data_IF_499784199467
#
_entry.id   IF_499784199467
#
_cell.length_a   1.000
_cell.length_b   1.000
_cell.length_c   1.000
_cell.angle_alpha   90.00
_cell.angle_beta   90.00
_cell.angle_gamma   90.00
#
_symmetry.space_group_name_H-M   'P 1'
#
loop_
_entity.id
_entity.type
_entity.pdbx_description
1 polymer ?
#
# COMPACT_ATOMS: atom_id res chain seq x y z
N UNK A 1 23.20 -24.88 18.24
CA UNK A 1 23.38 -23.63 19.46
C UNK A 1 22.51 -23.70 20.55
N UNK A 2 23.33 -23.52 21.79
CA UNK A 2 22.55 -23.38 22.94
C UNK A 2 21.22 -23.01 23.49
N UNK A 3 20.28 -23.60 23.58
CA UNK A 3 18.82 -22.95 23.93
C UNK A 3 19.19 -21.98 24.34
N UNK A 4 19.74 -21.34 25.64
CA UNK A 4 19.59 -20.29 26.41
C UNK A 4 20.73 -18.80 25.60
N UNK A 5 21.19 -19.34 24.82
CA UNK A 5 21.46 -18.15 23.66
C UNK A 5 20.46 -17.75 22.96
N UNK A 6 19.47 -18.99 22.52
CA UNK A 6 18.55 -18.65 21.59
C UNK A 6 17.54 -17.81 22.19
N UNK A 7 17.08 -17.94 23.56
CA UNK A 7 16.65 -17.46 24.49
C UNK A 7 17.01 -15.84 24.74
N UNK A 8 18.05 -15.52 25.10
CA UNK A 8 18.59 -14.32 24.97
C UNK A 8 18.14 -13.58 23.48
N UNK A 9 18.51 -14.09 22.61
CA UNK A 9 17.93 -12.89 21.02
C UNK A 9 17.15 -13.04 21.30
N UNK A 10 15.81 -14.40 21.61
CA UNK A 10 14.24 -13.43 21.09
C UNK A 10 14.37 -12.62 22.28
N UNK A 11 14.53 -12.35 23.65
CA UNK A 11 14.32 -11.56 24.48
C UNK A 11 14.95 -9.87 24.25
N UNK A 12 16.05 -9.92 23.21
CA UNK A 12 16.69 -8.64 23.02
C UNK A 12 16.02 -8.15 22.30
N UNK A 13 15.34 -8.89 21.26
CA UNK A 13 14.27 -8.67 20.00
C UNK A 13 12.78 -8.02 20.09
N UNK A 14 12.54 -8.59 21.17
CA UNK A 14 10.92 -9.20 21.41
C UNK A 14 10.51 -10.11 20.62
N UNK A 15 11.00 -11.02 20.35
CA UNK A 15 10.17 -12.03 19.47
C UNK A 15 10.31 -13.54 19.91
N UNK A 16 8.93 -13.46 19.78
CA UNK A 16 8.06 -14.50 20.71
C UNK A 16 7.36 -15.58 20.24
N UNK A 17 7.40 -16.80 20.45
CA UNK A 17 7.18 -18.29 19.91
C UNK A 17 8.67 -19.11 20.27
N UNK A 18 8.15 -20.31 20.08
CA UNK A 18 9.35 -21.48 20.00
C UNK A 18 8.87 -22.17 18.76
N UNK A 19 8.05 -22.69 18.10
CA UNK A 19 8.09 -23.01 16.51
C UNK A 19 9.37 -23.82 16.11
N UNK A 20 9.69 -24.68 15.82
CA UNK A 20 10.91 -25.09 15.00
C UNK A 20 11.06 -24.47 14.10
N UNK A 21 10.53 -23.82 13.12
CA UNK A 21 10.61 -23.48 11.93
C UNK A 21 11.21 -22.09 12.47
N UNK A 22 10.73 -21.12 13.29
CA UNK A 22 11.28 -20.28 13.70
C UNK A 22 12.95 -20.29 14.65
N UNK A 23 12.70 -21.15 15.47
CA UNK A 23 13.93 -21.54 16.10
C UNK A 23 15.21 -21.84 14.85
N UNK A 24 14.81 -22.57 13.31
CA UNK A 24 15.73 -22.79 12.97
C UNK A 24 16.35 -21.08 12.02
N UNK A 25 15.11 -20.31 11.68
CA UNK A 25 15.71 -19.10 10.96
C UNK A 25 16.89 -18.31 12.16
N UNK A 26 16.47 -18.17 13.14
CA UNK A 26 17.24 -17.55 14.18
C UNK A 26 18.53 -18.37 14.10
N UNK A 27 18.73 -19.75 14.22
CA UNK A 27 20.14 -20.35 14.46
C UNK A 27 20.76 -19.78 12.76
N UNK A 28 20.16 -20.40 12.22
CA UNK A 28 20.84 -20.01 10.78
C UNK A 28 21.40 -18.54 10.83
N UNK A 29 20.38 -17.68 11.15
CA UNK A 29 21.11 -15.65 11.12
C UNK A 29 22.15 -16.15 12.06
N UNK A 30 22.46 -16.40 13.14
CA UNK A 30 23.07 -16.18 13.60
C UNK A 30 24.38 -17.20 13.38
N UNK A 31 24.37 -18.18 12.56
CA UNK A 31 25.48 -18.90 12.38
C UNK A 31 25.83 -17.95 11.00
N UNK A 32 25.42 -17.45 10.58
CA UNK A 32 25.39 -16.58 9.43
C UNK A 32 26.29 -15.19 9.27
N UNK A 33 25.85 -14.68 11.09
CA UNK A 33 26.03 -13.51 11.13
C UNK A 33 27.69 -13.09 11.07
N UNK A 34 28.63 -14.05 11.79
CA UNK A 34 29.99 -13.38 11.55
C UNK A 34 30.74 -13.57 9.88
N UNK A 35 29.87 -14.36 9.06
CA UNK A 35 30.59 -13.73 7.90
C UNK A 35 30.13 -12.99 6.58
N UNK A 36 30.65 -12.70 5.35
CA UNK A 36 29.73 -11.33 4.58
C UNK A 36 29.30 -12.47 3.88
N UNK A 37 28.86 -13.44 3.98
CA UNK A 37 27.86 -14.49 2.74
C UNK A 37 26.53 -13.39 2.77
N UNK A 38 25.96 -13.56 1.53
CA UNK A 38 24.98 -12.94 0.95
C UNK A 38 23.66 -14.02 1.92
N UNK A 39 22.80 -13.10 1.84
CA UNK A 39 21.65 -14.16 2.78
C UNK A 39 20.30 -13.57 2.40
N UNK A 40 19.28 -14.56 1.28
CA UNK A 40 18.20 -14.81 0.92
C UNK A 40 17.17 -15.14 2.44
N UNK A 41 16.12 -14.36 2.66
CA UNK A 41 15.15 -14.48 3.74
C UNK A 41 14.00 -14.88 2.99
N UNK A 42 13.24 -15.87 2.99
CA UNK A 42 12.10 -16.81 2.20
C UNK A 42 10.99 -16.86 3.40
N UNK A 43 9.68 -15.96 2.68
CA UNK A 43 8.84 -16.16 3.83
C UNK A 43 7.58 -15.24 3.00
N UNK A 44 6.10 -15.57 3.63
CA UNK A 44 4.92 -15.22 3.11
C UNK A 44 5.22 -13.50 3.71
N UNK A 45 4.34 -12.31 3.02
CA UNK A 45 4.33 -11.42 3.70
C UNK A 45 3.66 -11.26 5.04
N UNK A 46 4.36 -10.70 6.07
CA UNK A 46 3.54 -10.31 7.25
C UNK A 46 4.62 -11.03 8.24
N UNK A 47 5.34 -12.33 8.11
CA UNK A 47 5.90 -13.28 9.11
C UNK A 47 6.94 -12.49 9.54
N UNK A 48 7.53 -11.14 9.37
CA UNK A 48 8.45 -10.82 10.19
C UNK A 48 9.75 -10.91 9.55
N UNK A 49 9.87 -11.12 8.56
CA UNK A 49 11.25 -10.90 7.81
C UNK A 49 12.34 -9.79 7.99
N UNK A 50 11.95 -8.81 8.54
CA UNK A 50 12.72 -7.58 8.94
C UNK A 50 13.65 -7.82 10.25
N UNK A 51 13.09 -8.67 10.78
CA UNK A 51 14.36 -8.92 12.40
C UNK A 51 15.24 -9.32 11.85
N UNK A 52 14.94 -10.55 10.85
CA UNK A 52 16.49 -11.30 10.84
C UNK A 52 17.64 -10.71 10.01
N UNK A 53 17.63 -9.93 9.34
CA UNK A 53 18.95 -9.03 8.95
C UNK A 53 19.15 -8.05 10.28
N UNK A 54 18.44 -7.14 11.16
CA UNK A 54 18.79 -6.62 11.94
C UNK A 54 19.65 -7.76 13.27
N UNK A 55 19.28 -8.48 13.43
CA UNK A 55 20.28 -10.06 14.11
C UNK A 55 21.34 -10.24 13.52
N UNK A 56 21.93 -10.57 12.25
CA UNK A 56 22.76 -10.64 11.51
C UNK A 56 23.33 -9.46 11.21
N UNK A 57 23.22 -8.33 10.96
CA UNK A 57 24.03 -6.70 11.02
C UNK A 57 24.80 -7.00 12.44
N UNK A 58 23.78 -6.82 13.66
CA UNK A 58 24.02 -6.48 15.23
C UNK A 58 25.10 -7.59 16.00
N UNK A 59 25.26 -9.14 15.26
CA UNK A 59 26.12 -10.07 15.60
C UNK A 59 27.12 -10.14 14.68
N UNK A 60 27.39 -9.21 13.93
CA UNK A 60 28.71 -9.32 12.51
C UNK A 60 29.64 -8.60 13.60
N UNK A 61 30.78 -8.94 11.88
CA UNK A 61 31.75 -7.87 12.76
C UNK A 61 31.75 -6.60 12.45
N UNK A 62 30.47 -6.12 11.80
CA UNK A 62 30.04 -4.88 10.70
C UNK A 62 28.94 -4.19 11.86
N UNK A 63 29.12 -4.44 13.19
CA UNK A 63 27.85 -4.00 14.19
C UNK A 63 27.52 -2.71 14.12
N UNK A 64 28.77 -2.17 14.23
CA UNK A 64 29.45 -0.80 14.70
C UNK A 64 29.21 0.21 13.02
N UNK A 65 29.25 -0.07 11.87
CA UNK A 65 29.03 0.42 10.47
C UNK A 65 27.15 0.75 10.25
N UNK A 66 26.89 1.29 9.42
CA UNK A 66 25.47 1.49 9.00
C UNK A 66 24.94 0.53 8.38
N UNK A 67 23.53 0.75 8.73
CA UNK A 67 22.47 -0.74 8.54
C UNK A 67 21.51 0.72 7.70
N UNK A 68 21.17 -0.25 6.58
CA UNK A 68 20.15 0.69 5.77
C UNK A 68 19.43 -0.45 5.58
N UNK A 69 17.74 -0.38 5.56
CA UNK A 69 16.99 -1.38 5.27
C UNK A 69 15.91 -0.93 4.54
N UNK A 70 15.72 -0.97 2.85
CA UNK A 70 15.31 -0.51 1.90
C UNK A 70 14.07 -1.41 1.70
N UNK A 71 12.73 -1.42 1.08
CA UNK A 71 11.73 -1.68 0.91
C UNK A 71 11.40 -1.56 -0.63
N UNK A 72 12.17 -2.49 -1.73
CA UNK A 72 12.01 -2.22 -3.19
C UNK A 72 10.93 -2.20 -3.60
N UNK A 73 9.41 -2.63 -3.54
CA UNK A 73 8.69 -2.37 -3.81
C UNK A 73 8.15 -1.34 -3.65
N UNK A 74 8.34 -0.82 -2.82
CA UNK A 74 8.06 1.13 -2.24
C UNK A 74 8.45 1.88 -3.32
N UNK A 75 9.87 1.81 -3.76
CA UNK A 75 10.01 3.16 -4.78
C UNK A 75 9.51 2.22 -5.94
N UNK A 76 8.72 4.11 -7.09
CA UNK A 76 9.10 3.68 -8.06
C UNK A 76 10.22 3.23 -8.56
N UNK A 77 9.58 2.42 -10.12
CA UNK A 77 11.01 2.06 -11.06
C UNK A 77 11.83 2.63 -11.52
N UNK A 78 10.92 4.77 -12.03
CA UNK A 78 11.81 5.30 -12.44
C UNK A 78 12.66 5.75 -11.43
N UNK A 79 12.54 5.83 -10.29
CA UNK A 79 13.72 6.07 -9.05
C UNK A 79 14.57 5.10 -8.74
N UNK A 80 14.12 3.95 -8.72
CA UNK A 80 15.05 2.85 -7.78
C UNK A 80 16.56 2.73 -7.87
N UNK A 81 16.95 2.92 -9.46
CA UNK A 81 18.44 3.06 -9.52
C UNK A 81 19.06 3.97 -8.75
N UNK A 82 18.32 4.67 -9.16
CA UNK A 82 19.34 6.85 -8.29
C UNK A 82 19.31 6.22 -6.86
N UNK A 83 18.44 5.85 -5.99
CA UNK A 83 18.03 5.93 -4.77
C UNK A 83 19.08 4.33 -4.35
N UNK A 84 19.25 3.52 -5.09
CA UNK A 84 20.38 2.23 -4.81
C UNK A 84 21.86 2.96 -5.44
N UNK A 85 22.20 3.26 -6.12
CA UNK A 85 23.33 3.61 -7.16
C UNK A 85 24.09 4.87 -6.85
N UNK A 86 22.87 5.80 -6.24
CA UNK A 86 22.72 7.57 -6.55
C UNK A 86 22.61 7.80 -8.20
N UNK A 87 23.07 9.41 -8.32
CA UNK A 87 22.96 10.25 -9.54
C UNK A 87 24.19 10.93 -9.37
N UNK A 88 24.21 11.34 -10.71
CA UNK A 88 25.15 12.69 -10.79
C UNK A 88 24.49 13.77 -11.29
N UNK A 89 24.61 15.12 -10.89
CA UNK A 89 23.55 16.61 -11.45
C UNK A 89 23.59 16.46 -12.69
N UNK A 90 22.04 16.72 -12.92
CA UNK A 90 21.52 16.78 -14.29
C UNK A 90 21.23 15.44 -15.31
N UNK A 91 21.48 14.48 -14.36
CA UNK A 91 21.17 12.78 -15.01
C UNK A 91 19.75 12.74 -14.98
N UNK A 92 18.86 13.25 -14.46
CA UNK A 92 17.25 13.11 -15.10
C UNK A 92 16.86 14.55 -15.14
N UNK A 93 15.15 14.71 -14.90
CA UNK A 93 14.32 16.02 -14.89
C UNK A 93 14.15 16.17 -13.44
N UNK A 94 14.89 17.14 -12.64
CA UNK A 94 14.86 17.11 -11.01
C UNK A 94 16.34 16.27 -10.28
N UNK A 95 17.06 16.33 -11.07
CA UNK A 95 18.54 16.12 -10.67
C UNK A 95 19.27 17.32 -10.20
N UNK A 96 18.55 17.84 -9.13
CA UNK A 96 19.69 19.43 -9.14
C UNK A 96 20.74 19.27 -8.54
N UNK A 97 20.74 18.38 -7.46
CA UNK A 97 22.37 18.08 -7.37
C UNK A 97 22.95 16.80 -7.49
N UNK A 98 23.63 16.08 -6.80
CA UNK A 98 24.38 14.61 -6.67
C UNK A 98 24.19 13.85 -5.58
N UNK A 99 23.95 12.54 -5.91
CA UNK A 99 23.34 11.74 -4.84
C UNK A 99 24.92 10.27 -4.93
N UNK A 100 24.82 10.16 -3.57
CA UNK A 100 25.85 8.84 -3.40
C UNK A 100 25.05 7.41 -3.89
N UNK A 101 23.48 7.39 -3.04
CA UNK A 101 22.69 6.53 -3.49
C UNK A 101 23.36 5.90 -1.95
N UNK A 102 22.10 4.74 -1.73
CA UNK A 102 22.33 3.43 -0.50
C UNK A 102 23.60 2.90 -0.97
N UNK A 103 23.89 2.39 -2.02
CA UNK A 103 25.70 1.98 -1.86
C UNK A 103 26.56 2.41 -1.73
N UNK A 104 26.60 3.95 -1.94
CA UNK A 104 27.78 4.63 -1.57
C UNK A 104 27.36 5.00 -0.08
N UNK A 105 26.62 5.21 0.55
CA UNK A 105 26.01 5.70 2.15
C UNK A 105 26.43 4.41 3.20
N UNK A 106 26.48 3.12 2.57
CA UNK A 106 26.37 2.42 3.60
C UNK A 106 27.97 1.85 3.36
N UNK A 107 28.57 1.75 2.68
CA UNK A 107 30.24 1.29 2.66
C UNK A 107 30.82 1.37 3.87
N UNK A 108 31.08 -0.38 3.47
CA UNK A 108 31.70 -1.46 5.17
C UNK A 108 30.46 -1.93 5.67
N UNK A 109 29.28 -1.07 6.00
CA UNK A 109 28.38 -1.66 6.06
C UNK A 109 27.56 -3.01 6.14
N UNK A 110 26.18 -2.56 6.12
CA UNK A 110 25.10 -4.06 5.80
C UNK A 110 24.00 -2.91 5.23
N UNK A 111 23.55 -3.28 3.79
CA UNK A 111 22.10 -3.59 3.18
C UNK A 111 21.47 -4.27 3.46
N UNK A 112 20.21 -4.10 3.87
CA UNK A 112 19.19 -5.15 3.66
C UNK A 112 18.10 -4.41 2.53
N UNK A 113 17.46 -5.48 1.61
CA UNK A 113 16.84 -5.53 0.37
C UNK A 113 15.62 -6.10 0.54
N UNK A 114 14.46 -5.57 0.83
CA UNK A 114 12.74 -5.94 1.20
C UNK A 114 12.36 -6.31 -0.07
N UNK A 115 11.55 -7.44 -0.11
CA UNK A 115 11.02 -7.86 -1.43
C UNK A 115 11.81 -7.48 -2.75
N UNK A 116 12.85 -8.08 -2.58
CA UNK A 116 13.52 -8.23 -3.69
C UNK A 116 13.48 -8.34 -5.11
N UNK A 117 12.33 -9.37 -5.21
CA UNK A 117 11.46 -9.79 -6.22
C UNK A 117 10.75 -8.65 -7.23
N UNK A 118 10.77 -7.87 -6.41
CA UNK A 118 9.87 -6.73 -7.42
C UNK A 118 10.93 -5.50 -8.28
N UNK A 119 12.24 -5.78 -8.33
CA UNK A 119 13.12 -5.01 -8.54
C UNK A 119 12.90 -5.42 -10.13
N UNK A 120 13.01 -4.38 -10.86
CA UNK A 120 13.20 -4.11 -12.26
C UNK A 120 14.34 -5.26 -12.83
N UNK A 121 14.24 -5.78 -13.96
CA UNK A 121 15.57 -6.37 -14.55
C UNK A 121 16.74 -5.79 -14.76
N UNK A 122 17.15 -4.27 -15.26
CA UNK A 122 18.09 -3.52 -15.39
C UNK A 122 18.43 -3.28 -13.75
N UNK A 123 18.04 -3.16 -13.42
CA UNK A 123 18.36 -2.71 -11.73
C UNK A 123 19.21 -4.04 -11.31
N UNK A 124 18.21 -5.13 -11.47
CA UNK A 124 18.56 -6.64 -11.20
C UNK A 124 20.38 -6.87 -11.83
N UNK A 125 20.24 -6.47 -12.47
CA UNK A 125 21.62 -6.37 -13.75
C UNK A 125 23.12 -5.56 -13.06
N UNK A 126 22.28 -4.32 -12.29
CA UNK A 126 23.28 -3.60 -11.88
C UNK A 126 23.94 -3.86 -10.55
N UNK A 127 22.49 -4.86 -9.61
CA UNK A 127 22.92 -5.16 -8.16
C UNK A 127 23.40 -6.36 -8.46
N UNK A 128 23.58 -7.27 -9.76
CA UNK A 128 24.81 -8.38 -9.30
C UNK A 128 25.99 -7.94 -9.90
N UNK A 129 26.68 -6.70 -10.34
CA UNK A 129 27.92 -6.17 -10.18
C UNK A 129 28.19 -6.05 -9.01
N UNK A 130 27.16 -5.40 -8.13
CA UNK A 130 28.13 -4.68 -6.59
C UNK A 130 28.52 -6.75 -6.34
N UNK A 131 27.04 -7.25 -6.34
CA UNK A 131 27.45 -8.46 -5.67
C UNK A 131 28.78 -9.09 -5.78
N UNK A 132 29.41 -9.27 -7.26
CA UNK A 132 30.40 -9.95 -7.80
C UNK A 132 31.49 -9.25 -7.34
N UNK A 133 31.56 -8.23 -7.66
CA UNK A 133 32.97 -7.01 -7.91
C UNK A 133 32.99 -6.01 -6.79
N UNK A 134 31.74 -5.53 -5.92
CA UNK A 134 31.95 -4.29 -5.33
C UNK A 134 31.61 -3.43 -6.16
N UNK A 135 31.62 -3.28 -7.23
CA UNK A 135 31.54 -1.74 -8.37
C UNK A 135 29.89 -1.61 -8.78
N UNK A 136 29.82 -0.34 -8.62
CA UNK A 136 28.50 0.12 -9.80
C UNK A 136 28.81 1.93 -9.96
N UNK A 137 27.96 2.33 -11.08
CA UNK A 137 28.05 3.50 -11.33
C UNK A 137 26.56 4.44 -11.34
N UNK A 138 26.98 5.48 -10.79
CA UNK A 138 25.61 6.56 -10.79
C UNK A 138 24.94 6.70 -12.26
N UNK A 139 23.86 6.82 -11.92
CA UNK A 139 22.71 7.50 -12.50
C UNK A 139 23.05 8.73 -13.49
N UNK A 140 23.49 8.65 -15.13
CA UNK A 140 23.94 9.62 -16.16
C UNK A 140 25.76 9.77 -15.75
N UNK A 141 26.30 9.03 -14.81
CA UNK A 141 27.75 9.21 -14.57
C UNK A 141 28.47 8.10 -15.75
N UNK A 142 29.76 8.00 -15.81
CA UNK A 142 30.84 6.71 -16.54
C UNK A 142 31.74 6.49 -15.38
N UNK A 143 32.13 7.49 -14.41
CA UNK A 143 32.75 6.60 -13.01
C UNK A 143 32.43 5.61 -12.45
N UNK A 144 33.13 4.53 -12.16
CA UNK A 144 33.25 3.14 -11.40
C UNK A 144 33.46 3.37 -9.98
N UNK A 145 32.36 3.48 -9.33
CA UNK A 145 32.68 3.49 -8.25
C UNK A 145 32.78 2.18 -7.04
N UNK A 146 33.34 2.48 -6.32
CA UNK A 146 33.83 0.88 -5.01
C UNK A 146 32.85 0.84 -3.70
N UNK A 147 32.51 -0.20 -3.75
CA UNK A 147 31.72 -0.48 -2.23
C UNK A 147 31.56 -2.03 -1.62
N UNK A 148 32.42 -1.74 -0.41
CA UNK A 148 32.03 -3.11 0.58
C UNK A 148 31.44 -3.12 1.47
N UNK A 149 30.23 -3.87 0.99
CA UNK A 149 28.45 -3.66 1.67
C UNK A 149 28.11 -5.28 1.98
N UNK A 150 27.79 -5.97 3.04
CA UNK A 150 26.99 -7.14 2.87
C UNK A 150 25.57 -7.02 2.68
N UNK A 151 25.04 -7.69 1.94
CA UNK A 151 24.02 -7.72 1.24
C UNK A 151 23.42 -8.97 2.09
N UNK A 152 22.28 -8.42 2.58
CA UNK A 152 20.84 -9.57 3.03
C UNK A 152 19.59 -9.13 2.64
N UNK A 153 18.78 -9.85 1.67
CA UNK A 153 17.93 -10.02 1.09
C UNK A 153 16.45 -10.39 1.17
N UNK A 154 15.12 -10.62 1.32
CA UNK A 154 14.16 -11.22 1.62
C UNK A 154 13.14 -10.97 0.68
N UNK A 155 12.32 -12.02 0.17
CA UNK A 155 11.45 -11.72 -0.15
C UNK A 155 10.12 -13.00 -0.36
N UNK A 156 9.08 -12.47 -0.88
CA UNK A 156 7.76 -13.26 -0.40
C UNK A 156 7.54 -13.72 -1.92
N UNK A 157 8.25 -14.05 -2.78
CA UNK A 157 8.10 -14.66 -4.06
C UNK A 157 8.38 -16.04 -4.32
N UNK A 158 8.04 -16.45 -5.03
CA UNK A 158 8.39 -17.69 -5.80
C UNK A 158 9.80 -17.13 -6.48
N UNK A 159 10.92 -17.63 -6.06
CA UNK A 159 11.93 -16.81 -7.07
C UNK A 159 12.00 -18.12 -7.98
N UNK A 160 11.92 -19.32 -8.24
CA UNK A 160 11.92 -19.67 -8.83
C UNK A 160 11.11 -19.64 -10.62
N UNK A 161 9.43 -19.57 -9.91
CA UNK A 161 8.94 -19.47 -10.67
C UNK A 161 9.20 -17.68 -11.44
N UNK A 162 9.69 -17.14 -10.61
CA UNK A 162 9.89 -15.67 -11.15
C UNK A 162 11.19 -15.84 -12.19
N UNK A 163 12.33 -16.66 -11.40
CA UNK A 163 13.29 -16.94 -13.05
C UNK A 163 12.44 -17.69 -14.22
N UNK A 164 11.72 -18.84 -14.15
CA UNK A 164 11.21 -19.25 -14.99
C UNK A 164 10.44 -18.50 -15.87
N UNK A 165 9.61 -17.33 -15.81
CA UNK A 165 8.55 -16.26 -16.17
C UNK A 165 9.80 -15.43 -16.64
N UNK A 166 11.19 -15.14 -16.54
CA UNK A 166 11.77 -14.11 -17.00
C UNK A 166 11.77 -12.56 -16.29
N UNK A 167 10.95 -12.39 -14.61
CA UNK A 167 10.90 -11.71 -14.05
C UNK A 167 11.93 -11.54 -13.21
N UNK A 168 12.65 -12.56 -12.98
CA UNK A 168 13.53 -12.85 -12.22
C UNK A 168 15.56 -13.25 -12.73
N UNK A 169 16.24 -13.05 -12.80
CA UNK A 169 17.49 -13.09 -13.83
C UNK A 169 18.19 -14.44 -12.87
N UNK A 170 18.63 -15.25 -13.39
CA UNK A 170 19.24 -16.46 -13.05
C UNK A 170 20.51 -16.47 -12.26
N UNK A 171 21.45 -15.79 -12.77
CA UNK A 171 22.34 -15.59 -12.15
C UNK A 171 22.37 -14.60 -10.77
N UNK A 172 21.36 -13.65 -10.61
CA UNK A 172 21.29 -12.82 -9.00
C UNK A 172 20.97 -13.91 -8.50
N UNK A 173 19.75 -14.45 -8.26
CA UNK A 173 18.80 -15.31 -7.88
C UNK A 173 20.17 -16.53 -7.40
N UNK A 174 21.12 -17.41 -8.19
CA UNK A 174 22.09 -17.78 -7.10
C UNK A 174 22.83 -17.17 -6.23
N UNK A 175 23.62 -16.12 -6.76
CA UNK A 175 24.44 -15.14 -6.16
C UNK A 175 23.85 -14.50 -4.51
N UNK A 176 21.95 -14.12 -4.51
CA UNK A 176 21.65 -14.06 -3.43
C UNK A 176 21.33 -15.32 -2.39
N UNK A 177 20.95 -16.48 -3.06
CA UNK A 177 20.20 -17.07 -3.01
C UNK A 177 21.69 -18.40 -1.56
N UNK A 178 22.82 -17.49 -1.52
CA UNK A 178 24.18 -18.08 -1.29
C UNK A 178 23.65 -18.81 0.37
N UNK A 179 22.56 -18.45 1.15
CA UNK A 179 22.30 -19.27 2.19
C UNK A 179 20.48 -18.29 2.74
N UNK A 180 20.23 -19.62 2.34
CA UNK A 180 18.50 -19.55 2.33
C UNK A 180 18.38 -19.54 4.34
N UNK A 181 17.69 -18.39 4.27
CA UNK A 181 16.59 -18.26 5.74
C UNK A 181 14.79 -18.58 5.28
N UNK A 182 14.39 -19.52 5.80
CA UNK A 182 13.28 -19.57 5.44
C UNK A 182 12.69 -19.43 6.60
N UNK A 183 11.74 -18.27 6.95
CA UNK A 183 10.90 -18.16 7.64
C UNK A 183 9.77 -18.85 7.96
N UNK A 184 8.89 -19.44 8.54
CA UNK A 184 7.67 -20.24 8.59
C UNK A 184 6.19 -18.98 8.43
N UNK A 185 5.57 -19.54 7.94
CA UNK A 185 4.03 -18.97 7.78
C UNK A 185 3.48 -18.96 9.54
N UNK A 186 2.59 -17.83 9.52
CA UNK A 186 1.49 -17.82 10.85
C UNK A 186 1.21 -19.43 11.48
N UNK A 187 0.62 -20.15 10.60
CA UNK A 187 -0.19 -21.16 10.66
C UNK A 187 0.94 -22.82 10.76
N UNK A 188 2.13 -22.18 10.39
CA UNK A 188 2.83 -23.66 10.73
C UNK A 188 3.25 -23.24 12.31
N UNK A 189 2.99 -22.03 12.47
CA UNK A 189 4.07 -22.08 14.26
C UNK A 189 2.86 -22.18 15.67
N UNK A 190 1.82 -22.96 15.08
CA UNK A 190 0.99 -23.59 15.86
C UNK A 190 0.40 -22.64 17.32
N UNK A 191 1.17 -23.21 18.51
CA UNK A 191 0.69 -22.42 19.61
C UNK A 191 1.52 -20.88 19.95
N UNK A 192 2.55 -20.66 18.79
CA UNK A 192 3.04 -19.35 18.89
C UNK A 192 1.80 -18.08 18.06
N UNK A 193 0.84 -18.16 17.53
CA UNK A 193 -0.20 -17.52 17.74
C UNK A 193 -0.82 -17.12 19.14
N UNK A 194 -1.37 -18.25 19.80
CA UNK A 194 -1.97 -17.42 21.00
C UNK A 194 -0.83 -16.66 22.16
N UNK A 195 0.25 -16.89 21.87
CA UNK A 195 1.75 -16.38 22.48
C UNK A 195 1.52 -14.84 22.24
N UNK A 196 1.31 -14.70 20.44
CA UNK A 196 1.40 -12.90 20.03
C UNK A 196 0.08 -12.54 20.04
N UNK A 197 -1.00 -13.52 19.94
CA UNK A 197 -2.35 -12.95 20.75
C UNK A 197 -2.28 -12.11 22.06
N UNK A 198 -1.53 -12.97 23.22
CA UNK A 198 -1.36 -12.25 24.17
C UNK A 198 -0.58 -11.27 24.36
N UNK A 199 1.00 -11.10 23.83
CA UNK A 199 1.95 -10.09 23.52
C UNK A 199 1.00 -8.71 23.09
N UNK A 200 0.45 -8.96 22.14
CA UNK A 200 -0.51 -7.98 21.58
C UNK A 200 -1.36 -7.05 22.35
N UNK A 201 -2.12 -8.04 22.97
CA UNK A 201 -3.17 -7.50 24.14
C UNK A 201 -2.70 -6.70 24.96
N UNK A 202 -1.24 -7.39 25.90
CA UNK A 202 -0.53 -6.63 27.06
C UNK A 202 0.05 -5.43 26.40
N UNK A 203 0.56 -5.28 24.96
CA UNK A 203 0.83 -4.37 24.55
C UNK A 203 -0.59 -2.88 24.47
N UNK A 204 -1.58 -2.82 23.76
CA UNK A 204 -2.55 -2.52 23.59
C UNK A 204 -2.83 -2.02 25.10
N UNK A 205 -2.98 -2.79 26.09
CA UNK A 205 -3.76 -2.26 27.76
C UNK A 205 -2.44 -1.09 27.81
N UNK A 206 -1.12 -1.72 27.84
CA UNK A 206 0.07 -0.44 28.51
C UNK A 206 -0.34 0.64 27.42
N UNK A 207 -0.40 0.72 26.35
CA UNK A 207 -0.35 1.50 25.39
C UNK A 207 -1.54 2.98 25.60
N UNK A 208 -2.93 1.96 25.64
CA UNK A 208 -3.61 2.94 25.99
C UNK A 208 -4.58 2.40 27.10
N UNK A 209 -4.28 2.09 28.28
CA UNK A 209 -4.07 2.32 29.56
C UNK A 209 -6.11 1.59 29.73
N UNK A 210 -6.70 0.39 28.79
CA UNK A 210 -7.56 -0.55 28.84
C UNK A 210 -7.36 -1.55 29.17
N UNK A 211 -8.82 -1.96 30.13
CA UNK A 211 -8.50 -3.38 30.24
C UNK A 211 -8.28 -4.58 29.49
N UNK A 212 -7.23 -5.59 29.86
CA UNK A 212 -7.15 -6.44 29.26
C UNK A 212 -8.05 -7.54 28.88
N UNK A 213 -7.69 -8.15 26.85
CA UNK A 213 -8.78 -8.96 26.45
C UNK A 213 -8.50 -10.46 27.07
N UNK A 214 -8.82 -11.06 27.30
CA UNK A 214 -8.88 -12.51 27.04
C UNK A 214 -9.89 -13.46 25.94
N UNK A 215 -9.31 -14.77 25.71
CA UNK A 215 -10.12 -15.17 24.71
C UNK A 215 -10.50 -16.86 25.66
N UNK A 216 -12.06 -17.13 25.25
CA UNK A 216 -12.59 -18.46 25.55
C UNK A 216 -12.06 -19.67 24.88
N UNK A 217 -11.73 -20.82 24.98
CA UNK A 217 -11.40 -21.81 24.94
C UNK A 217 -11.34 -22.16 23.77
N UNK A 218 -12.88 -21.95 23.06
CA UNK A 218 -13.34 -21.67 21.69
C UNK A 218 -12.83 -20.74 20.61
N UNK A 219 -12.91 -19.33 21.30
CA UNK A 219 -11.88 -18.58 20.53
C UNK A 219 -10.58 -18.88 20.42
N UNK A 220 -9.73 -19.41 20.90
CA UNK A 220 -8.46 -19.95 20.97
C UNK A 220 -8.45 -20.84 19.50
N UNK A 221 -8.99 -21.91 19.92
CA UNK A 221 -9.10 -23.01 18.54
C UNK A 221 -9.63 -22.44 17.43
N UNK A 222 -10.76 -21.44 17.59
CA UNK A 222 -10.70 -20.95 16.17
C UNK A 222 -9.55 -19.93 15.49
N UNK A 223 -8.81 -19.32 16.68
CA UNK A 223 -7.77 -18.87 16.37
C UNK A 223 -6.54 -19.62 15.93
N UNK A 224 -6.10 -20.87 16.26
CA UNK A 224 -5.00 -21.61 15.69
C UNK A 224 -5.77 -22.52 14.14
N UNK A 225 -6.81 -22.21 14.24
CA UNK A 225 -7.01 -23.30 12.90
C UNK A 225 -7.27 -21.71 11.54
N UNK A 226 -7.26 -20.66 12.08
CA UNK A 226 -7.26 -19.58 10.89
C UNK A 226 -6.32 -19.50 10.62
N UNK A 227 -5.85 -19.60 8.84
CA UNK A 227 -5.17 -19.58 8.23
C UNK A 227 -3.91 -18.44 8.00
N UNK A 228 -4.43 -17.38 8.71
CA UNK A 228 -3.74 -16.33 8.74
C UNK A 228 -2.55 -15.77 6.88
N UNK A 229 -3.82 -15.36 6.21
CA UNK A 229 -2.85 -15.27 4.82
C UNK A 229 -2.21 -13.59 5.10
N UNK A 230 -2.36 -12.67 5.88
CA UNK A 230 -1.60 -12.07 6.42
C UNK A 230 -0.30 -12.13 7.61
N UNK A 231 -0.49 -13.48 8.12
CA UNK A 231 0.50 -13.71 8.77
C UNK A 231 0.67 -13.10 10.89
N UNK A 232 1.68 -12.25 10.79
CA UNK A 232 1.71 -11.87 12.39
C UNK A 232 1.14 -10.59 12.11
N UNK A 233 1.21 -9.46 10.88
CA UNK A 233 1.01 -8.38 10.66
C UNK A 233 -0.79 -8.75 10.69
N UNK A 234 -1.32 -9.29 9.94
CA UNK A 234 -2.83 -9.57 10.24
C UNK A 234 -3.17 -9.73 11.57
N UNK A 235 -2.46 -10.85 12.72
CA UNK A 235 -2.81 -11.08 13.84
C UNK A 235 -2.82 -10.19 14.77
N UNK A 236 -2.14 -8.67 14.16
CA UNK A 236 -1.41 -8.06 15.36
C UNK A 236 -3.05 -6.71 15.00
N UNK A 237 -2.88 -6.51 13.92
CA UNK A 237 -4.44 -5.92 13.33
C UNK A 237 -5.45 -5.91 13.92
N UNK A 238 -5.71 -7.38 13.83
CA UNK A 238 -7.13 -7.79 14.46
C UNK A 238 -7.37 -7.95 15.94
N UNK A 239 -5.87 -8.23 16.63
CA UNK A 239 -5.85 -8.06 18.33
C UNK A 239 -5.70 -6.38 18.37
N UNK A 240 -5.53 -5.36 18.08
CA UNK A 240 -5.84 -4.09 18.00
C UNK A 240 -7.17 -3.40 17.74
N UNK A 241 -8.07 -4.04 16.86
CA UNK A 241 -9.14 -3.96 16.39
C UNK A 241 -10.25 -4.52 17.68
N UNK A 242 -9.43 -5.38 18.23
CA UNK A 242 -10.61 -6.45 19.23
C UNK A 242 -10.27 -5.76 20.56
N UNK A 243 -8.95 -5.26 20.64
CA UNK A 243 -8.60 -4.44 21.91
C UNK A 243 -9.67 -3.28 22.25
N UNK A 244 -9.37 -2.63 20.95
CA UNK A 244 -10.06 -0.66 21.05
C UNK A 244 -11.75 -0.99 21.29
N UNK A 245 -12.58 -1.72 19.97
CA UNK A 245 -13.60 -2.11 19.63
C UNK A 245 -14.66 -3.04 20.49
N UNK A 246 -14.24 -4.06 21.25
CA UNK A 246 -15.33 -4.73 21.60
C UNK A 246 -15.41 -4.34 23.34
N UNK A 247 -16.45 -4.27 23.39
CA UNK A 247 -17.30 -3.99 24.95
C UNK A 247 -16.94 -5.18 25.80
N UNK A 248 -16.71 -6.16 26.02
CA UNK A 248 -16.86 -7.29 26.44
C UNK A 248 -15.26 -7.60 25.99
N UNK A 249 -14.56 -7.83 27.62
CA UNK A 249 -13.10 -8.40 27.70
C UNK A 249 -13.16 -9.46 27.49
N UNK A 250 -13.86 -10.71 27.43
CA UNK A 250 -13.60 -12.33 27.19
C UNK A 250 -14.44 -12.46 25.77
N UNK A 251 -13.41 -12.37 25.06
CA UNK A 251 -14.09 -12.66 23.28
C UNK A 251 -14.35 -14.69 23.30
N UNK A 252 -15.63 -14.76 23.19
CA UNK A 252 -16.02 -15.93 22.46
C UNK A 252 -15.25 -16.11 20.96
N UNK A 253 -15.85 -17.00 20.65
CA UNK A 253 -15.53 -17.59 18.86
C UNK A 253 -16.85 -16.82 18.09
N UNK A 254 -17.63 -16.23 18.46
CA UNK A 254 -18.97 -15.56 17.54
C UNK A 254 -17.79 -13.99 17.61
N UNK A 255 -18.06 -13.83 18.86
CA UNK A 255 -17.04 -12.03 18.86
C UNK A 255 -16.13 -12.63 18.16
N UNK A 256 -15.24 -13.36 18.35
CA UNK A 256 -13.73 -13.43 17.52
C UNK A 256 -13.96 -13.24 15.97
N UNK A 257 -15.23 -13.69 14.94
CA UNK A 257 -15.12 -14.00 13.86
C UNK A 257 -15.90 -13.06 13.36
N UNK A 258 -16.29 -11.92 13.91
CA UNK A 258 -16.62 -10.43 13.38
C UNK A 258 -15.81 -9.70 13.31
N UNK A 259 -14.40 -10.10 13.31
CA UNK A 259 -13.29 -9.61 13.38
C UNK A 259 -12.07 -10.01 12.29
N UNK A 260 -12.71 -11.36 11.95
CA UNK A 260 -11.46 -12.28 11.02
C UNK A 260 -12.60 -12.35 10.09
N UNK A 261 -11.70 -11.92 8.97
CA UNK A 261 -12.33 -11.86 7.70
C UNK A 261 -12.68 -13.88 7.61
N UNK A 262 -13.61 -13.48 6.38
CA UNK A 262 -14.14 -15.01 6.00
C UNK A 262 -13.26 -15.50 5.05
N UNK A 263 -12.69 -16.70 5.25
CA UNK A 263 -11.78 -17.07 4.09
C UNK A 263 -12.93 -17.32 2.64
N UNK A 264 -12.31 -16.68 1.91
CA UNK A 264 -12.71 -16.86 0.14
C UNK A 264 -13.08 -18.28 0.15
N UNK A 265 -12.16 -19.22 0.13
CA UNK A 265 -12.54 -20.38 -0.06
C UNK A 265 -13.36 -21.39 0.53
N UNK A 266 -14.02 -20.96 2.12
CA UNK A 266 -14.67 -21.58 2.53
C UNK A 266 -16.04 -21.51 1.65
N UNK A 267 -16.55 -20.31 0.93
CA UNK A 267 -17.53 -19.91 0.55
C UNK A 267 -17.89 -20.36 -0.58
N UNK A 268 -16.69 -20.71 -1.60
CA UNK A 268 -16.78 -21.62 -2.66
C UNK A 268 -16.98 -23.41 -2.58
N UNK A 269 -17.06 -23.96 -1.60
CA UNK A 269 -17.46 -25.42 -0.94
C UNK A 269 -18.87 -25.64 -0.53
N UNK A 270 -19.82 -24.52 -0.56
CA UNK A 270 -20.99 -24.67 -0.04
C UNK A 270 -21.84 -24.70 -1.39
N UNK A 271 -21.49 -24.41 -2.84
CA UNK A 271 -22.04 -24.38 -4.11
C UNK A 271 -21.09 -24.98 -4.86
N UNK A 272 -21.89 -26.11 -5.41
CA UNK A 272 -21.54 -26.72 -6.99
C UNK A 272 -20.68 -28.13 -7.09
N UNK A 273 -21.63 -29.44 -7.76
CA UNK A 273 -20.60 -29.90 -7.79
C UNK A 273 -20.66 -30.44 -9.55
N UNK A 274 -18.98 -29.89 -9.81
CA UNK A 274 -18.95 -30.41 -11.33
C UNK A 274 -18.47 -29.49 -12.08
N UNK A 275 -17.22 -29.76 -13.29
CA UNK A 275 -17.11 -29.25 -14.12
C UNK A 275 -16.15 -28.14 -14.62
N UNK A 276 -14.47 -28.38 -14.43
CA UNK A 276 -13.56 -28.08 -15.57
C UNK A 276 -13.98 -26.26 -16.54
N UNK A 277 -12.92 -25.93 -16.31
CA UNK A 277 -12.49 -24.49 -17.34
C UNK A 277 -12.58 -23.43 -16.56
N UNK A 278 -11.61 -22.76 -15.89
CA UNK A 278 -11.07 -21.61 -15.58
C UNK A 278 -10.94 -20.83 -17.02
N UNK A 279 -11.90 -19.85 -17.25
CA UNK A 279 -12.28 -18.92 -18.40
C UNK A 279 -11.85 -17.40 -17.43
N UNK A 280 -10.97 -16.83 -18.32
CA UNK A 280 -11.14 -15.59 -17.88
C UNK A 280 -12.58 -14.61 -18.15
N UNK A 281 -13.79 -15.49 -18.27
CA UNK A 281 -15.22 -14.94 -18.90
C UNK A 281 -15.52 -14.69 -17.64
N UNK A 282 -15.53 -15.65 -16.07
CA UNK A 282 -16.64 -15.48 -14.80
C UNK A 282 -15.65 -14.26 -14.33
N UNK A 283 -14.86 -13.98 -14.44
CA UNK A 283 -13.81 -12.86 -13.73
C UNK A 283 -14.73 -11.81 -14.19
N UNK A 284 -15.06 -11.47 -15.38
CA UNK A 284 -15.87 -10.17 -16.04
C UNK A 284 -17.08 -10.10 -15.18
N UNK A 285 -17.93 -11.14 -15.73
CA UNK A 285 -19.21 -11.70 -15.85
C UNK A 285 -19.29 -11.04 -14.03
N UNK A 286 -18.28 -11.38 -12.85
CA UNK A 286 -19.06 -11.10 -11.76
C UNK A 286 -18.51 -9.40 -11.39
N UNK A 287 -17.44 -9.02 -12.00
CA UNK A 287 -16.84 -7.33 -11.99
C UNK A 287 -18.40 -6.74 -12.61
N UNK A 288 -18.25 -7.32 -13.60
CA UNK A 288 -20.15 -6.95 -13.91
C UNK A 288 -21.53 -6.92 -13.70
N UNK A 289 -21.56 -8.16 -12.70
CA UNK A 289 -22.42 -8.02 -11.53
C UNK A 289 -22.46 -6.86 -10.31
N UNK A 290 -21.39 -6.55 -9.99
CA UNK A 290 -20.73 -6.03 -9.17
C UNK A 290 -20.82 -4.56 -9.51
N UNK A 291 -20.89 -4.28 -10.55
CA UNK A 291 -20.71 -3.01 -11.07
C UNK A 291 -22.33 -2.36 -11.64
N UNK A 292 -23.12 -3.80 -11.56
CA UNK A 292 -24.77 -3.30 -12.44
C UNK A 292 -25.72 -3.30 -10.92
N UNK A 293 -25.03 -4.24 -9.64
CA UNK A 293 -25.65 -3.32 -8.26
C UNK A 293 -25.17 -2.34 -8.01
N UNK A 294 -24.13 -1.92 -8.18
CA UNK A 294 -23.59 -0.30 -7.44
C UNK A 294 -24.40 0.33 -8.28
N UNK A 295 -24.83 0.43 -8.86
CA UNK A 295 -25.18 1.14 -10.42
C UNK A 295 -26.70 1.20 -10.14
N UNK A 296 -27.43 0.23 -8.95
CA UNK A 296 -28.67 0.02 -8.81
C UNK A 296 -28.78 0.55 -7.45
N UNK A 297 -27.88 0.57 -6.90
CA UNK A 297 -27.57 1.21 -4.90
C UNK A 297 -27.76 2.84 -4.78
N UNK A 298 -26.49 3.11 -6.37
CA UNK A 298 -26.67 4.52 -6.76
C UNK A 298 -27.79 5.19 -7.05
N UNK A 299 -28.41 4.51 -7.83
CA UNK A 299 -30.34 4.80 -8.40
C UNK A 299 -30.92 5.31 -7.45
N UNK A 300 -30.50 3.51 -6.65
CA UNK A 300 -31.79 3.92 -5.35
C UNK A 300 -31.35 5.34 -4.22
N UNK A 301 -30.09 5.30 -4.27
CA UNK A 301 -29.84 6.56 -3.18
C UNK A 301 -30.26 7.99 -3.99
N UNK A 302 -30.16 8.27 -5.10
CA UNK A 302 -30.53 9.18 -5.70
C UNK A 302 -32.26 9.56 -5.39
N UNK A 303 -32.91 8.41 -6.16
CA UNK A 303 -34.41 8.69 -5.63
C UNK A 303 -35.06 9.00 -4.13
N UNK A 304 -34.19 8.62 -3.31
CA UNK A 304 -34.57 8.50 -1.47
C UNK A 304 -33.92 9.87 -1.67
N UNK A 305 -33.03 10.84 -2.25
CA UNK A 305 -32.68 12.05 -2.16
C UNK A 305 -33.43 13.18 -2.63
N UNK A 306 -33.60 12.59 -3.59
CA UNK A 306 -35.17 13.33 -4.79
C UNK A 306 -36.30 13.57 -3.95
N UNK A 307 -36.81 12.68 -3.56
CA UNK A 307 -38.05 12.53 -2.45
C UNK A 307 -37.97 13.36 -1.44
N UNK A 308 -36.89 13.11 -0.68
CA UNK A 308 -36.41 14.15 0.33
C UNK A 308 -36.61 15.32 0.37
N UNK A 309 -35.47 15.89 -0.72
CA UNK A 309 -35.59 17.21 -1.32
C UNK A 309 -37.00 17.65 -1.75
N UNK A 310 -37.81 16.99 -2.28
CA UNK A 310 -39.35 16.90 -2.49
C UNK A 310 -40.15 17.01 -1.03
N UNK A 311 -40.49 16.62 -0.10
CA UNK A 311 -40.41 16.88 1.64
C UNK A 311 -40.23 17.78 2.19
N UNK A 312 -39.01 18.70 1.75
CA UNK A 312 -38.28 19.50 2.29
C UNK A 312 -38.76 20.80 1.69
N UNK A 313 -39.16 20.45 0.69
CA UNK A 313 -39.48 21.58 -0.28
C UNK A 313 -41.34 21.95 0.03
N UNK A 314 -41.72 20.60 -0.04
CA UNK A 314 -43.46 20.95 0.71
C UNK A 314 -43.53 21.78 1.73
N UNK A 315 -42.79 21.29 2.93
CA UNK A 315 -42.51 21.64 3.95
C UNK A 315 -42.17 23.16 4.19
N UNK A 316 -42.50 23.78 3.29
CA UNK A 316 -41.82 25.60 3.53
C UNK A 316 -42.57 26.46 2.85
N UNK A 317 -44.42 25.73 2.62
CA UNK A 317 -45.00 26.20 1.59
C UNK A 317 -46.16 27.10 3.07
N UNK A 318 -46.22 26.69 4.53
CA UNK A 318 -47.06 27.48 5.69
C UNK A 318 -46.44 27.77 7.09
N UNK A 319 -46.40 29.11 6.51
CA UNK A 319 -46.86 29.86 8.13
C UNK A 319 -46.92 31.42 7.21
N UNK A 320 -48.12 32.74 8.16
CA UNK A 320 -48.99 33.21 7.52
C UNK A 320 -47.87 34.45 8.01
N UNK A 321 -47.86 35.51 7.58
CA UNK A 321 -47.13 36.78 8.13
C UNK A 321 -47.84 37.28 9.49
N UNK A 322 -47.51 37.72 10.36
CA UNK A 322 -47.67 38.73 11.08
C UNK A 322 -46.76 39.88 11.99
N UNK A 323 -47.10 40.96 11.26
CA UNK A 323 -46.27 42.32 11.62
C UNK A 323 -46.33 42.41 13.26
N UNK A 324 -45.20 42.77 13.84
CA UNK A 324 -45.20 43.92 14.45
C UNK A 324 -43.51 44.28 14.37
N UNK A 325 -43.77 45.43 14.77
CA UNK A 325 -42.42 46.43 14.23
C UNK A 325 -42.31 47.37 15.64
N UNK A 326 -40.44 47.28 16.37
CA UNK A 326 -40.07 48.38 16.62
C UNK A 326 -38.87 48.12 17.22
N UNK A 327 -38.31 49.21 18.10
CA UNK A 327 -36.48 49.05 17.84
C UNK A 327 -35.98 49.60 19.69
N UNK A 328 -34.82 48.88 19.36
CA UNK A 328 -33.57 49.22 20.51
C UNK A 328 -32.12 49.35 20.30
N UNK A 329 -31.83 50.34 20.37
CA UNK A 329 -30.35 51.60 20.38
C UNK A 329 -29.08 50.56 20.75
N UNK A 330 -28.60 50.69 19.80
CA UNK A 330 -27.19 51.25 20.24
C UNK A 330 -26.20 51.18 21.41
N UNK A 331 -24.81 50.60 20.68
CA UNK A 331 -23.86 50.96 21.55
C UNK A 331 -22.53 50.54 21.17
N UNK A 332 -21.78 51.48 20.12
CA UNK A 332 -20.49 51.52 19.26
C UNK A 332 -19.48 52.20 20.52
N UNK A 333 -18.29 51.69 20.59
CA UNK A 333 -17.06 51.89 19.37
C UNK A 333 -16.23 51.47 19.21
N UNK A 334 -14.87 50.95 18.55
CA UNK A 334 -14.19 51.95 18.02
C UNK A 334 -12.99 51.08 16.96
N UNK A 335 -12.91 51.51 15.61
CA UNK A 335 -11.88 51.59 14.84
C UNK A 335 -10.68 50.92 15.03
N UNK A 336 -10.54 49.42 13.25
CA UNK A 336 -9.62 50.17 12.75
C UNK A 336 -9.46 50.13 11.48
N UNK A 337 -8.99 50.74 10.76
CA UNK A 337 -8.90 51.30 9.36
C UNK A 337 -8.06 50.31 8.96
N UNK A 338 -8.80 49.54 7.40
CA UNK A 338 -8.07 48.62 6.63
C UNK A 338 -8.73 48.40 5.24
N UNK A 339 -8.77 49.33 4.81
CA UNK A 339 -8.63 49.50 3.10
C UNK A 339 -9.12 48.23 2.68
N UNK A 340 -10.31 47.65 2.18
CA UNK A 340 -10.77 46.54 1.17
C UNK A 340 -12.02 46.95 -0.14
N UNK A 341 -11.95 46.54 -0.95
CA UNK A 341 -12.43 46.88 -1.72
C UNK A 341 -13.75 45.90 -2.35
N UNK A 342 -14.37 46.28 -2.44
CA UNK A 342 -15.75 45.29 -2.53
C UNK A 342 -16.10 44.31 -3.62
N UNK A 343 -15.64 43.09 -3.17
CA UNK A 343 -15.45 42.65 -4.47
C UNK A 343 -16.90 41.94 -4.83
N UNK A 344 -18.01 42.04 -5.97
CA UNK A 344 -18.83 42.19 -6.74
C UNK A 344 -19.60 40.26 -6.78
N UNK A 345 -20.80 40.47 -6.12
CA UNK A 345 -21.20 39.23 -6.05
C UNK A 345 -21.43 38.60 -7.35
N UNK A 346 -20.91 37.48 -8.21
CA UNK A 346 -21.83 36.40 -8.96
C UNK A 346 -22.86 36.55 -8.40
N UNK A 347 -23.78 36.36 -9.34
CA UNK A 347 -24.81 35.39 -9.48
C UNK A 347 -24.74 34.35 -10.24
N UNK A 348 -24.90 33.43 -9.38
CA UNK A 348 -25.29 31.97 -9.62
C UNK A 348 -26.26 32.01 -11.06
N UNK A 349 -26.28 31.73 -11.74
CA UNK A 349 -26.94 31.28 -13.22
C UNK A 349 -27.14 30.04 -12.82
N UNK A 350 -28.53 29.56 -12.38
CA UNK A 350 -29.48 28.15 -12.89
C UNK A 350 -28.87 27.89 -14.11
N UNK A 351 -27.44 26.66 -14.81
CA UNK A 351 -28.11 26.05 -15.75
C UNK A 351 -28.44 25.20 -15.97
N UNK A 352 -29.72 24.76 -16.60
CA UNK A 352 -30.72 23.94 -16.92
C UNK A 352 -30.12 22.44 -17.28
N UNK A 353 -30.06 21.31 -16.76
CA UNK A 353 -29.59 20.04 -17.13
C UNK A 353 -29.91 19.61 -18.39
N UNK A 354 -29.35 20.00 -19.74
CA UNK A 354 -29.57 19.10 -20.62
C UNK A 354 -29.60 17.81 -20.77
N UNK A 355 -30.55 17.12 -21.16
CA UNK A 355 -30.50 15.76 -21.28
C UNK A 355 -29.23 15.62 -22.15
N UNK A 356 -28.41 14.49 -21.46
CA UNK A 356 -27.55 13.78 -22.40
C UNK A 356 -28.59 12.59 -23.35
N UNK A 357 -28.94 12.71 -24.36
CA UNK A 357 -29.38 11.48 -25.22
C UNK A 357 -28.08 10.33 -25.40
N UNK A 358 -28.64 9.29 -25.32
CA UNK A 358 -27.71 7.98 -25.26
C UNK A 358 -27.37 7.96 -26.42
N UNK A 359 -26.36 7.70 -26.21
CA UNK A 359 -24.91 7.13 -27.63
C UNK A 359 -25.18 6.09 -27.23
N UNK A 360 -25.43 5.22 -28.86
CA UNK A 360 -24.83 3.83 -28.55
C UNK A 360 -23.69 3.17 -28.53
N UNK A 361 -22.48 3.99 -28.10
CA UNK A 361 -21.64 2.94 -28.77
C UNK A 361 -20.85 4.10 -27.03
N UNK A 362 -20.49 2.24 -26.61
CA UNK A 362 -19.23 2.40 -25.26
C UNK A 362 -17.73 2.56 -25.68
N UNK A 363 -17.52 3.08 -26.52
CA UNK A 363 -16.01 3.29 -26.90
C UNK A 363 -15.37 4.27 -26.62
N UNK A 364 -14.99 4.45 -25.57
CA UNK A 364 -13.76 5.49 -24.71
C UNK A 364 -12.77 6.54 -25.85
N UNK A 365 -13.02 6.22 -26.92
CA UNK A 365 -12.30 6.76 -28.17
C UNK A 365 -13.48 8.03 -28.61
N UNK A 366 -14.58 7.22 -28.70
CA UNK A 366 -15.50 8.26 -29.30
C UNK A 366 -16.37 9.22 -28.47
N UNK A 367 -16.20 8.93 -27.15
CA UNK A 367 -16.72 9.79 -25.50
C UNK A 367 -15.75 10.59 -25.72
N UNK A 368 -14.74 10.52 -26.01
CA UNK A 368 -13.39 11.30 -25.76
C UNK A 368 -13.23 12.24 -26.99
N UNK A 369 -13.43 11.74 -28.18
CA UNK A 369 -13.64 12.71 -29.24
C UNK A 369 -15.05 13.46 -29.38
N UNK A 370 -16.01 13.45 -28.69
CA UNK A 370 -17.07 14.30 -28.46
C UNK A 370 -17.05 15.31 -26.79
N UNK A 371 -16.26 14.36 -26.10
CA UNK A 371 -15.75 15.74 -24.97
C UNK A 371 -14.84 16.54 -25.43
N UNK A 372 -13.68 16.38 -26.23
CA UNK A 372 -12.96 17.52 -26.67
C UNK A 372 -13.40 18.54 -28.17
N UNK A 373 -14.62 17.69 -29.01
CA UNK A 373 -15.50 18.36 -29.85
C UNK A 373 -16.39 19.99 -29.42
N UNK A 374 -17.01 19.11 -27.87
CA UNK A 374 -18.15 20.12 -27.21
C UNK A 374 -17.29 21.18 -26.28
N UNK A 375 -15.91 20.82 -25.85
CA UNK A 375 -15.53 22.09 -25.35
C UNK A 375 -14.83 22.94 -26.46
N UNK A 376 -14.14 22.48 -27.18
CA UNK A 376 -13.82 23.55 -28.47
C UNK A 376 -15.29 24.34 -28.96
N UNK A 377 -16.27 23.25 -29.05
CA UNK A 377 -17.65 24.75 -29.32
C UNK A 377 -17.82 25.19 -28.49
N UNK A 378 -17.78 24.94 -27.04
CA UNK A 378 -17.99 25.69 -26.13
C UNK A 378 -17.16 26.61 -25.96
N UNK A 379 -15.81 27.01 -26.07
CA UNK A 379 -14.63 27.81 -26.06
C UNK A 379 -14.97 28.55 -27.21
N UNK A 380 -15.37 28.35 -28.26
CA UNK A 380 -15.34 29.56 -29.39
C UNK A 380 -13.72 29.42 -30.42
N UNK A 381 -13.55 27.73 -30.02
CA UNK A 381 -12.05 27.38 -30.87
C UNK A 381 -11.53 27.48 -30.02
N UNK A 382 -11.00 28.35 -28.90
CA UNK A 382 -10.16 28.60 -28.23
C UNK A 382 -9.67 27.46 -26.89
N UNK A 383 -8.19 26.54 -28.03
CA UNK A 383 -7.66 25.68 -27.16
C UNK A 383 -7.32 25.56 -25.98
N UNK A 384 -6.99 26.73 -25.43
CA UNK A 384 -6.00 27.03 -23.98
C UNK A 384 -7.23 26.96 -22.91
N UNK A 385 -8.79 27.64 -23.24
CA UNK A 385 -9.14 27.91 -22.38
C UNK A 385 -10.50 26.22 -22.57
N UNK A 386 -10.26 25.67 -23.87
CA UNK A 386 -10.96 24.39 -23.85
C UNK A 386 -10.10 23.10 -22.81
N UNK A 387 -8.71 23.31 -22.93
CA UNK A 387 -7.63 22.36 -22.38
C UNK A 387 -8.00 22.78 -20.78
N UNK A 388 -8.33 24.05 -20.14
CA UNK A 388 -8.37 24.12 -18.57
C UNK A 388 -9.68 23.58 -18.02
N UNK A 389 -10.92 23.69 -19.14
CA UNK A 389 -12.42 23.27 -18.98
C UNK A 389 -11.86 21.77 -19.02
N UNK A 390 -11.69 20.94 -19.69
CA UNK A 390 -11.38 19.05 -19.63
C UNK A 390 -10.51 19.28 -18.63
N UNK A 391 -9.55 19.75 -17.69
CA UNK A 391 -8.64 19.59 -16.49
C UNK A 391 -7.50 18.71 -17.09
N UNK A 392 -6.97 18.96 -18.89
CA UNK A 392 -5.98 18.68 -19.59
C UNK A 392 -4.95 19.56 -19.56
N UNK A 393 -3.66 19.48 -20.01
CA UNK A 393 -2.80 20.27 -20.66
C UNK A 393 -2.90 20.57 -22.15
N UNK A 394 -2.40 21.88 -22.52
CA UNK A 394 -2.31 22.24 -23.87
C UNK A 394 -2.01 21.15 -24.55
N UNK A 395 -0.94 20.99 -24.40
CA UNK A 395 -0.17 19.69 -25.19
C UNK A 395 -0.79 18.49 -24.93
N UNK A 396 -1.73 17.84 -24.21
CA UNK A 396 -2.47 16.99 -24.29
C UNK A 396 -3.90 17.19 -25.26
N UNK A 397 -4.57 18.39 -25.17
CA UNK A 397 -5.38 18.98 -25.94
C UNK A 397 -4.94 18.67 -27.50
N UNK A 398 -3.94 19.43 -27.70
CA UNK A 398 -3.41 19.31 -29.22
C UNK A 398 -3.13 18.14 -29.74
N UNK A 399 -2.94 17.17 -28.79
CA UNK A 399 -2.60 15.68 -29.45
C UNK A 399 -3.68 15.04 -29.92
N UNK A 400 -4.49 15.41 -29.23
CA UNK A 400 -5.91 14.53 -29.07
C UNK A 400 -6.88 15.47 -30.18
N UNK A 401 -6.76 16.56 -30.68
CA UNK A 401 -7.14 16.96 -31.42
C UNK A 401 -6.67 16.94 -32.91
N UNK A 402 -5.22 16.25 -33.16
CA UNK A 402 -4.70 16.04 -34.19
C UNK A 402 -4.99 14.72 -34.51
N UNK A 403 -5.22 13.97 -33.09
CA UNK A 403 -5.61 12.06 -33.32
C UNK A 403 -6.73 12.26 -33.88
N UNK A 404 -8.60 12.92 -33.12
CA UNK A 404 -9.48 12.77 -33.50
C UNK A 404 -9.39 13.30 -34.95
N UNK A 405 -8.51 14.22 -35.85
CA UNK A 405 -9.21 14.94 -36.90
C UNK A 405 -9.83 16.17 -36.75
N UNK A 406 -10.02 16.73 -35.93
CA UNK A 406 -10.41 17.99 -35.25
C UNK A 406 -10.02 18.53 -35.79
N UNK A 407 -8.35 19.64 -36.37
CA UNK A 407 -8.40 20.35 -36.53
C UNK A 407 -8.92 21.46 -38.03
N UNK A 408 -9.66 22.27 -37.27
CA UNK A 408 -10.25 23.26 -38.69
C UNK A 408 -9.80 24.34 -38.50
#
# INVERSE_FOLDING_TARGET
MNTSELQKIKQRYNIVGNSDGLNRALDVALQVAPTDLSVLIIGESGVGKEIIPRIIHDNSPRRREKYFAINCGSIPEGTIDSELFGHEKGSFTGAIGESEGYFGTANKGTIFLDEVGELPLATQARLLRVLETGEYIRVGGQKIMKTDVRIVAATNVNMQKAVSEGRFREDLYYRLNTIPVKMPALRERGEDILLLFRLFTMQMTEKYNIPRITLTDDAKRLLLKYKWPGNVRQLKNITEQISVLSEKREIDANGLRHFIPEDPESTQLAMIPNQGNHSYENERELLYKILYELRGNVSEMRREMNDMRKQMNEQKTETPVDTYAQPYHALAPANYSGTATPMRGNRIEEVEAEEIKDTDSLNLNDLGRQLVERALDRNGGNRKKAAKELGISDRTLYRRIKQYGLDK
#
